data_IF_312668045314
#
_entry.id   IF_312668045314
#
_cell.length_a   1.000
_cell.length_b   1.000
_cell.length_c   1.000
_cell.angle_alpha   90.00
_cell.angle_beta   90.00
_cell.angle_gamma   90.00
#
_symmetry.space_group_name_H-M   'P 1'
#
loop_
_entity.id
_entity.type
_entity.pdbx_description
1 polymer ?
#
# COMPACT_ATOMS: atom_id res chain seq x y z
N UNK A 1 -0.74 -19.18 10.01
CA UNK A 1 -1.81 -18.17 8.85
C UNK A 1 -1.15 -17.23 7.76
N UNK A 2 -1.92 -17.12 6.87
CA UNK A 2 -1.22 -15.93 5.87
C UNK A 2 -1.66 -14.98 5.88
N UNK A 3 -0.47 -14.19 5.56
CA UNK A 3 -0.36 -12.56 5.83
C UNK A 3 -1.10 -11.85 4.26
N UNK A 4 -1.73 -10.96 4.80
CA UNK A 4 -2.42 -10.30 3.72
C UNK A 4 -2.09 -9.02 3.40
N UNK A 5 -1.53 -8.60 1.99
CA UNK A 5 -1.08 -7.62 2.02
C UNK A 5 -1.83 -6.95 1.27
N UNK A 6 -1.69 -5.52 1.24
CA UNK A 6 -2.76 -4.20 0.15
C UNK A 6 -1.62 -3.44 -0.02
N UNK A 7 -1.23 -3.36 -1.62
CA UNK A 7 -0.52 -2.56 -2.21
C UNK A 7 -1.13 -0.96 -2.32
N UNK A 8 -1.48 -0.24 -1.39
CA UNK A 8 -1.52 1.45 -1.56
C UNK A 8 -0.62 2.14 -2.35
N UNK A 9 -1.08 3.08 -2.68
CA UNK A 9 -0.03 4.40 -3.28
C UNK A 9 -0.80 4.92 -4.31
N UNK A 10 -0.47 5.84 -4.66
CA UNK A 10 -0.53 7.13 -5.74
C UNK A 10 -1.26 6.85 -6.94
N UNK A 11 -2.68 7.22 -7.37
CA UNK A 11 -3.87 7.11 -8.03
C UNK A 11 -3.89 8.79 -8.85
N UNK A 12 -4.21 8.99 -8.42
CA UNK A 12 -4.36 10.55 -9.33
C UNK A 12 -3.77 11.99 -8.39
N UNK A 13 -3.35 11.37 -7.23
CA UNK A 13 -2.33 12.65 -6.64
C UNK A 13 -3.08 13.81 -6.44
N UNK A 14 -1.86 14.61 -6.79
CA UNK A 14 -3.18 16.12 -7.25
C UNK A 14 -3.33 16.82 -8.64
N UNK A 15 -3.81 15.91 -9.45
CA UNK A 15 -3.80 15.50 -10.60
C UNK A 15 -5.58 16.28 -10.71
N UNK A 16 -6.10 17.34 -11.36
CA UNK A 16 -7.42 17.68 -11.79
C UNK A 16 -8.43 16.72 -12.39
N UNK A 17 -8.31 16.08 -13.26
CA UNK A 17 -8.62 15.70 -14.49
C UNK A 17 -8.84 13.67 -14.40
N UNK A 18 -9.31 13.48 -15.04
CA UNK A 18 -9.63 11.62 -14.73
C UNK A 18 -8.13 11.05 -15.64
N UNK A 19 -6.88 11.96 -15.07
CA UNK A 19 -5.63 11.47 -15.15
C UNK A 19 -5.03 10.78 -13.80
N UNK A 20 -3.87 9.44 -14.18
CA UNK A 20 -3.99 8.78 -13.02
C UNK A 20 -2.10 8.78 -13.48
N UNK A 21 -1.36 8.88 -12.07
CA UNK A 21 0.26 8.26 -12.21
C UNK A 21 0.04 7.58 -12.93
N UNK A 22 1.42 6.46 -13.20
CA UNK A 22 1.59 5.24 -13.73
C UNK A 22 1.42 4.49 -12.53
N UNK A 23 0.66 3.04 -12.81
CA UNK A 23 0.33 2.44 -12.28
C UNK A 23 1.31 1.07 -12.07
N UNK A 24 2.23 1.13 -12.35
CA UNK A 24 3.23 0.24 -13.22
C UNK A 24 4.20 -0.45 -11.63
N UNK A 25 4.05 0.02 -10.68
CA UNK A 25 4.84 -0.32 -9.17
C UNK A 25 4.07 -1.36 -8.99
N UNK A 26 2.45 -1.28 -9.11
CA UNK A 26 1.62 -2.27 -8.62
C UNK A 26 2.03 -3.68 -8.92
N UNK A 27 2.29 -3.93 -10.83
CA UNK A 27 2.53 -5.21 -11.17
C UNK A 27 3.68 -5.38 -10.73
N UNK A 28 4.99 -4.55 -10.56
CA UNK A 28 6.51 -4.62 -9.88
C UNK A 28 6.17 -5.02 -8.77
N UNK A 29 5.23 -4.70 -7.97
CA UNK A 29 5.62 -5.22 -6.60
C UNK A 29 4.84 -6.86 -6.04
N UNK A 30 3.85 -6.63 -7.07
CA UNK A 30 2.95 -8.20 -6.73
C UNK A 30 3.80 -8.98 -7.76
N UNK A 31 4.76 -8.72 -8.54
CA UNK A 31 5.43 -9.90 -9.43
C UNK A 31 6.93 -9.98 -7.99
N UNK A 32 7.54 -9.15 -7.71
CA UNK A 32 8.32 -9.13 -6.65
C UNK A 32 7.86 -9.85 -5.36
N UNK A 33 6.28 -9.89 -5.21
CA UNK A 33 6.33 -10.70 -3.40
C UNK A 33 6.21 -12.32 -4.82
N UNK A 34 5.62 -12.42 -5.17
CA UNK A 34 5.54 -13.58 -6.10
C UNK A 34 6.65 -14.39 -6.41
N UNK A 35 7.57 -13.55 -6.64
CA UNK A 35 9.15 -14.32 -6.53
C UNK A 35 9.78 -14.86 -5.32
N UNK A 36 9.91 -13.72 -4.79
CA UNK A 36 10.31 -13.83 -2.86
C UNK A 36 9.53 -14.26 -1.48
N UNK A 37 8.10 -14.00 -1.96
CA UNK A 37 7.71 -14.35 -1.13
C UNK A 37 6.37 -15.30 -1.14
N UNK A 38 6.34 -15.63 -1.59
CA UNK A 38 5.22 -16.52 -2.38
C UNK A 38 3.59 -17.18 -1.52
N UNK A 39 4.43 -17.15 -0.25
CA UNK A 39 3.52 -17.33 0.91
C UNK A 39 2.28 -15.78 0.83
N UNK A 40 2.98 -15.03 0.51
CA UNK A 40 1.92 -13.91 1.10
C UNK A 40 0.86 -13.86 -0.25
N UNK A 41 -0.50 -13.34 0.61
CA UNK A 41 -1.61 -12.81 0.01
C UNK A 41 -1.72 -11.36 -0.17
N UNK A 42 -1.57 -11.31 -2.02
CA UNK A 42 -0.86 -9.87 -2.55
C UNK A 42 -2.31 -8.97 -3.04
N UNK A 43 -2.90 -8.19 -2.67
CA UNK A 43 -4.21 -7.83 -3.15
C UNK A 43 -3.83 -6.13 -4.19
N UNK A 44 -4.15 -5.91 -4.71
CA UNK A 44 -3.59 -5.06 -5.69
C UNK A 44 -5.19 -3.96 -6.12
N UNK A 45 -5.51 -3.09 -5.19
CA UNK A 45 -6.52 -2.79 -5.32
C UNK A 45 -6.88 -1.90 -6.98
N UNK A 46 -5.77 -1.87 -7.70
CA UNK A 46 -5.99 -1.14 -9.16
C UNK A 46 -6.30 -2.39 -10.28
N UNK A 47 -5.64 -3.25 -10.08
CA UNK A 47 -5.55 -4.79 -10.75
C UNK A 47 -7.27 -4.80 -11.51
N UNK A 48 -8.14 -5.24 -9.68
CA UNK A 48 -9.43 -4.92 -10.00
C UNK A 48 -10.51 -3.84 -10.34
N UNK A 49 -9.92 -3.13 -10.41
CA UNK A 49 -10.64 -1.23 -10.53
C UNK A 49 -9.99 -0.65 -11.28
N UNK A 50 -9.29 -1.09 -12.59
CA UNK A 50 -8.57 -0.28 -13.57
C UNK A 50 -9.36 0.30 -14.63
N UNK A 51 -10.78 0.55 -14.43
CA UNK A 51 -11.37 1.95 -15.03
C UNK A 51 -12.13 2.79 -13.74
N UNK A 52 -11.56 2.80 -12.77
CA UNK A 52 -12.08 3.30 -11.54
C UNK A 52 -12.17 4.67 -11.69
N UNK A 53 -11.37 5.19 -12.62
CA UNK A 53 -11.63 7.04 -13.15
C UNK A 53 -12.81 7.08 -13.44
N UNK A 54 -13.89 6.29 -14.20
CA UNK A 54 -14.69 6.22 -14.79
C UNK A 54 -15.87 6.11 -13.59
N UNK A 55 -15.54 5.26 -12.73
CA UNK A 55 -17.01 5.56 -12.00
C UNK A 55 -17.89 6.31 -11.91
N UNK A 56 -19.24 5.98 -11.59
CA UNK A 56 -19.77 7.34 -11.02
C UNK A 56 -20.12 7.13 -9.78
N UNK A 57 -20.78 8.14 -9.10
CA UNK A 57 -20.76 8.68 -7.64
C UNK A 57 -21.27 6.89 -6.90
N UNK A 58 -22.07 6.39 -6.86
CA UNK A 58 -22.04 4.86 -6.49
C UNK A 58 -21.42 3.83 -6.19
N UNK A 59 -20.75 3.77 -7.23
CA UNK A 59 -19.70 2.55 -7.54
C UNK A 59 -18.24 3.11 -7.22
N UNK A 60 -18.36 3.80 -7.26
CA UNK A 60 -16.59 5.24 -6.34
C UNK A 60 -17.05 5.21 -4.86
N UNK A 61 -18.06 5.59 -4.52
CA UNK A 61 -18.21 5.75 -3.30
C UNK A 61 -17.89 4.06 -2.34
N UNK A 62 -18.94 3.02 -3.34
CA UNK A 62 -18.71 2.06 -2.75
C UNK A 62 -17.51 1.17 -2.86
N UNK A 63 -16.62 1.41 -3.83
CA UNK A 63 -15.05 1.19 -4.01
C UNK A 63 -14.32 1.63 -3.04
N UNK A 64 -14.43 2.26 -2.84
CA UNK A 64 -13.40 3.35 -1.67
C UNK A 64 -13.58 2.98 -0.58
N UNK A 65 -15.46 2.62 -0.14
CA UNK A 65 -15.31 2.29 1.37
C UNK A 65 -15.38 0.49 1.41
N UNK A 66 -14.73 0.03 0.70
CA UNK A 66 -14.57 -1.63 0.65
C UNK A 66 -13.22 -1.14 0.80
N UNK A 67 -12.01 -0.59 -0.14
CA UNK A 67 -10.62 -0.76 0.30
C UNK A 67 -10.18 -0.34 1.47
N UNK A 68 -11.04 1.00 2.09
CA UNK A 68 -10.79 1.44 3.32
C UNK A 68 -11.12 -0.02 4.45
N UNK A 69 -12.05 -0.51 4.33
CA UNK A 69 -12.75 -1.39 5.43
C UNK A 69 -11.78 -2.82 5.38
N UNK A 70 -11.05 -2.62 3.96
CA UNK A 70 -10.05 -4.21 4.24
C UNK A 70 -8.64 -3.64 4.68
N UNK A 71 -8.53 -2.70 4.63
CA UNK A 71 -7.75 -1.73 5.66
C UNK A 71 -7.23 -2.06 6.51
N UNK A 72 -8.65 -1.40 6.96
CA UNK A 72 -9.51 -1.37 8.91
C UNK A 72 -9.39 -2.43 9.65
N UNK A 73 -9.30 -3.99 8.81
CA UNK A 73 -10.05 -4.86 9.35
C UNK A 73 -9.49 -6.44 9.11
N UNK A 74 -8.99 -6.31 7.42
CA UNK A 74 -8.32 -7.72 7.28
C UNK A 74 -6.97 -7.94 6.90
N UNK A 75 -6.10 -6.60 6.54
CA UNK A 75 -5.18 -7.04 6.32
C UNK A 75 -4.11 -6.61 7.37
N UNK A 76 -2.55 -7.51 6.88
CA UNK A 76 -1.70 -7.34 8.05
C UNK A 76 -0.48 -6.55 7.62
N UNK A 77 -0.27 -6.74 6.64
CA UNK A 77 0.77 -5.58 5.56
C UNK A 77 0.06 -4.80 4.94
N UNK A 78 0.26 -3.25 4.75
CA UNK A 78 0.56 -2.39 4.10
C UNK A 78 1.55 -1.67 3.25
N UNK A 79 2.13 -2.00 1.76
CA UNK A 79 2.92 -1.11 1.32
C UNK A 79 2.57 0.02 0.57
N UNK A 80 3.70 1.20 0.74
CA UNK A 80 2.63 2.62 0.56
C UNK A 80 3.63 2.92 -0.57
N UNK A 81 3.56 3.09 -1.95
CA UNK A 81 4.01 3.58 -2.43
C UNK A 81 3.38 5.02 -3.24
N UNK A 82 4.24 6.35 -2.65
CA UNK A 82 4.24 7.62 -2.67
C UNK A 82 5.49 8.59 -2.85
N UNK A 83 5.47 8.57 -4.37
CA UNK A 83 6.79 9.66 -4.98
C UNK A 83 6.32 10.74 -4.58
N UNK A 84 4.43 11.44 -4.61
CA UNK A 84 3.95 12.78 -3.85
C UNK A 84 2.89 11.87 -3.47
N UNK A 85 2.22 13.23 -2.76
CA UNK A 85 1.61 13.08 -1.56
C UNK A 85 -0.26 12.56 -2.30
N UNK A 86 -0.62 11.53 -1.67
CA UNK A 86 -2.06 11.31 -2.10
C UNK A 86 -2.50 10.97 -0.73
N UNK A 87 -3.55 11.21 -0.97
CA UNK A 87 -4.87 11.47 -0.20
C UNK A 87 -5.65 10.01 0.34
N UNK A 88 -5.70 9.64 -1.00
CA UNK A 88 -6.62 8.00 -0.82
C UNK A 88 -5.65 7.21 -0.21
N UNK A 89 -4.34 7.25 -0.20
CA UNK A 89 -3.06 6.46 0.22
C UNK A 89 -3.13 6.90 2.07
N UNK A 90 -3.03 8.40 2.11
CA UNK A 90 -3.25 8.81 3.58
C UNK A 90 -4.39 8.25 4.66
N UNK A 91 -5.06 7.77 3.62
CA UNK A 91 -6.87 7.27 4.94
C UNK A 91 -6.01 5.80 4.62
N UNK A 92 -6.14 4.82 3.66
CA UNK A 92 -5.97 3.50 3.73
C UNK A 92 -4.74 3.62 4.92
N UNK A 93 -3.73 3.88 5.08
CA UNK A 93 -2.81 4.23 5.67
C UNK A 93 -3.37 3.97 7.26
N UNK A 94 -4.17 5.21 7.46
CA UNK A 94 -4.59 5.79 9.01
C UNK A 94 -5.50 4.27 9.18
N UNK A 95 -6.38 4.24 8.63
CA UNK A 95 -6.94 2.49 8.86
C UNK A 95 -6.37 1.38 9.24
N UNK A 96 -5.10 1.21 8.17
CA UNK A 96 -4.25 0.24 8.14
C UNK A 96 -3.69 -0.01 9.74
N UNK A 97 -2.84 1.82 9.83
CA UNK A 97 -2.28 1.90 11.36
C UNK A 97 -3.38 1.58 12.82
N UNK A 98 -4.65 2.33 12.44
CA UNK A 98 -5.44 1.85 13.59
C UNK A 98 -5.75 0.04 13.79
N UNK A 99 -5.76 -0.68 12.91
CA UNK A 99 -6.16 -1.86 12.81
C UNK A 99 -5.07 -2.64 13.37
N UNK A 100 -3.57 -2.38 13.50
CA UNK A 100 -2.84 -2.75 13.97
C UNK A 100 -1.85 -3.60 12.51
N UNK A 101 -2.17 -3.11 11.21
CA UNK A 101 -0.87 -3.81 10.24
C UNK A 101 0.15 -3.11 10.39
N UNK A 102 1.61 -4.02 10.07
CA UNK A 102 2.62 -3.20 9.68
C UNK A 102 2.46 -2.43 8.25
N UNK A 103 2.82 -1.08 8.17
CA UNK A 103 2.87 -0.25 7.44
C UNK A 103 4.31 -0.13 7.08
N UNK A 104 4.54 -0.08 5.70
CA UNK A 104 6.09 0.11 4.98
C UNK A 104 5.61 1.24 3.31
N UNK A 105 6.52 2.38 3.94
CA UNK A 105 5.94 3.34 3.29
C UNK A 105 7.84 3.61 1.85
N UNK A 106 7.08 3.35 0.43
CA UNK A 106 8.22 3.35 -0.05
C UNK A 106 8.31 5.40 -0.57
N UNK A 107 8.75 6.00 -0.46
CA UNK A 107 9.19 7.49 -0.58
C UNK A 107 10.17 7.93 -0.03
N UNK A 108 10.70 9.46 -0.56
CA UNK A 108 11.27 10.24 -0.77
C UNK A 108 10.81 11.52 0.59
N UNK A 109 9.59 11.33 0.75
CA UNK A 109 8.52 12.46 1.76
C UNK A 109 8.67 11.79 3.07
N UNK A 110 9.85 11.99 3.91
CA UNK A 110 10.51 11.18 5.00
C UNK A 110 9.87 11.98 5.98
N UNK A 111 9.77 13.40 5.67
CA UNK A 111 9.02 14.72 6.86
C UNK A 111 7.53 14.93 6.68
N UNK A 112 6.72 14.00 5.83
CA UNK A 112 5.53 14.32 5.58
C UNK A 112 4.77 13.28 7.36
N UNK A 113 4.16 14.18 8.14
CA UNK A 113 3.45 13.58 9.31
C UNK A 113 2.52 12.22 8.95
N UNK A 114 2.30 11.80 8.08
CA UNK A 114 1.49 10.24 7.72
C UNK A 114 2.55 9.52 7.47
N UNK A 115 3.54 9.89 6.29
CA UNK A 115 4.56 8.58 6.15
C UNK A 115 5.49 8.84 7.70
N UNK A 116 5.96 9.64 8.47
CA UNK A 116 7.00 9.86 9.27
C UNK A 116 6.13 8.87 9.95
N UNK A 117 5.15 9.53 10.32
CA UNK A 117 3.96 8.15 12.01
C UNK A 117 3.36 7.37 11.88
N UNK A 118 3.06 6.84 11.21
CA UNK A 118 2.20 5.99 10.43
C UNK A 118 3.17 4.63 10.03
N UNK A 119 4.62 4.94 9.44
CA UNK A 119 5.09 3.90 9.10
C UNK A 119 6.01 2.94 10.01
N UNK A 120 6.04 1.90 10.09
CA UNK A 120 7.28 0.98 10.57
C UNK A 120 8.51 1.03 9.94
N UNK A 121 8.74 1.42 8.96
CA UNK A 121 10.04 1.39 7.76
C UNK A 121 9.74 2.36 6.59
N UNK A 122 10.31 3.27 6.49
CA UNK A 122 10.38 4.29 5.19
C UNK A 122 11.45 3.82 4.56
N UNK A 123 11.51 3.18 3.23
CA UNK A 123 12.56 2.98 1.82
C UNK A 123 12.10 4.74 1.03
N UNK A 124 13.45 4.82 0.44
CA UNK A 124 13.74 5.78 -0.45
C UNK A 124 13.07 5.62 -1.70
N UNK A 125 12.99 4.82 -2.35
CA UNK A 125 13.18 3.87 -3.31
C UNK A 125 12.83 2.26 -3.16
N UNK A 126 12.50 2.23 -4.65
CA UNK A 126 11.77 0.59 -4.91
C UNK A 126 13.06 -0.31 -4.17
N UNK A 127 14.09 0.07 -4.94
CA UNK A 127 15.62 -0.76 -5.03
C UNK A 127 15.71 -1.28 -3.27
N UNK A 128 15.86 -0.18 -2.60
CA UNK A 128 16.12 -0.44 -1.37
C UNK A 128 15.03 -1.19 -0.85
N UNK A 129 13.98 -1.05 -0.88
CA UNK A 129 12.59 -1.93 -0.45
C UNK A 129 13.18 -3.49 -0.56
N UNK A 130 13.37 -3.48 -2.21
CA UNK A 130 13.53 -4.89 -2.13
C UNK A 130 14.58 -5.93 -1.97
N UNK A 131 15.97 -4.97 -1.89
CA UNK A 131 17.16 -5.25 -1.06
C UNK A 131 16.88 -5.68 0.36
N UNK A 132 15.88 -4.75 1.16
CA UNK A 132 16.00 -5.21 2.23
C UNK A 132 14.90 -6.55 2.52
N UNK A 133 13.93 -6.46 1.57
CA UNK A 133 12.79 -8.07 1.85
C UNK A 133 13.78 -8.88 1.72
N UNK A 134 14.90 -9.09 0.26
CA UNK A 134 15.69 -9.94 0.40
C UNK A 134 16.20 -10.36 1.45
N UNK A 135 17.02 -9.32 2.12
CA UNK A 135 17.55 -9.41 3.44
C UNK A 135 17.06 -9.90 4.67
N UNK A 136 15.79 -10.31 4.61
CA UNK A 136 15.11 -10.96 5.62
C UNK A 136 14.04 -9.39 6.60
N UNK A 137 14.52 -8.33 6.06
CA UNK A 137 14.06 -7.46 6.94
C UNK A 137 12.33 -6.97 6.75
N UNK A 138 11.83 -7.72 6.01
CA UNK A 138 10.62 -7.79 5.92
C UNK A 138 9.78 -8.79 6.85
N UNK A 139 10.44 -9.93 6.58
CA UNK A 139 10.03 -11.37 7.40
C UNK A 139 10.20 -10.46 9.27
N UNK A 140 11.45 -10.01 9.72
CA UNK A 140 11.85 -9.74 10.60
C UNK A 140 10.76 -8.44 11.10
N UNK A 141 10.65 -7.57 10.54
CA UNK A 141 9.21 -6.91 10.54
C UNK A 141 7.64 -7.40 11.32
N UNK A 142 7.54 -8.37 10.45
CA UNK A 142 6.44 -8.94 10.62
C UNK A 142 6.15 -9.49 11.50
N UNK A 143 7.71 -10.29 12.30
CA UNK A 143 7.54 -10.92 13.70
C UNK A 143 7.41 -10.42 14.72
N UNK A 144 7.97 -8.72 14.44
CA UNK A 144 7.91 -8.08 15.67
C UNK A 144 7.08 -7.40 16.16
N UNK A 145 5.75 -6.59 14.57
CA UNK A 145 4.87 -6.05 14.64
C UNK A 145 3.59 -6.52 14.58
N UNK A 146 4.00 -7.76 13.96
CA UNK A 146 2.63 -8.38 13.07
C UNK A 146 1.40 -8.82 14.15
N UNK A 147 0.51 -8.64 13.64
CA UNK A 147 -0.52 -8.95 14.32
C UNK A 147 -0.90 -10.30 14.85
N UNK A 148 -1.41 -11.07 15.95
CA UNK A 148 -1.45 -12.27 16.59
C UNK A 148 -2.03 -13.15 15.98
#
# INVERSE_FOLDING_TARGET
MTVRVFIAGIMQGSRTEKQLHSQDYRVELTDFFRETMPELSVYDPFAKNQDSVNYGNEKGMETFLRHNRMCGTEIDLLIAYVPEASMGTAVEMWEAWKNGAVIISITEMTRNWVVRYLSHRIFPDMESFKTAVKNGELAALLAEHGKE
#
